data_IF_592920437385
#
_entry.id   IF_592920437385
#
_cell.length_a   1.000
_cell.length_b   1.000
_cell.length_c   1.000
_cell.angle_alpha   90.00
_cell.angle_beta   90.00
_cell.angle_gamma   90.00
#
_symmetry.space_group_name_H-M   'P 1'
#
loop_
_entity.id
_entity.type
_entity.pdbx_description
1 polymer ?
#
# COMPACT_ATOMS: atom_id res chain seq x y z
N UNK A 1 -62.84 11.09 -62.50
CA UNK A 1 -61.82 11.49 -61.69
C UNK A 1 -61.91 11.35 -60.06
N UNK A 2 -63.28 11.62 -59.14
CA UNK A 2 -62.78 11.76 -57.70
C UNK A 2 -63.51 10.16 -57.19
N UNK A 3 -64.17 9.53 -57.62
CA UNK A 3 -64.79 8.37 -57.45
C UNK A 3 -63.40 7.33 -57.67
N UNK A 4 -62.51 7.08 -58.76
CA UNK A 4 -61.72 6.07 -58.76
C UNK A 4 -60.10 6.70 -58.00
N UNK A 5 -60.01 7.85 -57.25
CA UNK A 5 -58.88 7.96 -56.48
C UNK A 5 -59.45 7.60 -55.00
N UNK A 6 -60.76 7.29 -54.69
CA UNK A 6 -61.24 7.01 -53.36
C UNK A 6 -61.36 5.27 -53.20
N UNK A 7 -61.20 4.60 -54.59
CA UNK A 7 -60.92 3.04 -54.30
C UNK A 7 -59.36 2.61 -54.13
N UNK A 8 -58.69 3.52 -55.04
CA UNK A 8 -57.30 3.15 -54.85
C UNK A 8 -57.02 3.61 -53.22
N UNK A 9 -56.95 4.22 -52.18
CA UNK A 9 -56.72 4.86 -51.32
C UNK A 9 -57.11 4.04 -50.06
N UNK A 10 -58.19 3.59 -50.61
CA UNK A 10 -58.84 2.29 -49.58
C UNK A 10 -58.40 0.85 -49.93
N UNK A 11 -57.93 0.43 -51.23
CA UNK A 11 -56.83 -0.79 -51.04
C UNK A 11 -55.56 -0.61 -50.94
N UNK A 12 -54.65 0.80 -50.75
CA UNK A 12 -53.56 0.50 -50.13
C UNK A 12 -53.57 0.44 -48.87
N UNK A 13 -54.67 1.15 -48.21
CA UNK A 13 -54.41 0.98 -46.64
C UNK A 13 -55.19 -0.80 -46.09
N UNK A 14 -55.22 -1.73 -47.04
CA UNK A 14 -55.92 -2.44 -46.29
C UNK A 14 -54.58 -3.67 -46.53
N UNK A 15 -53.23 -3.51 -47.05
CA UNK A 15 -52.70 -4.45 -47.50
C UNK A 15 -51.61 -4.54 -46.02
N UNK A 16 -51.56 -3.32 -45.86
CA UNK A 16 -50.47 -2.56 -44.04
C UNK A 16 -51.00 -3.11 -42.79
N UNK A 17 -51.77 -3.74 -42.51
CA UNK A 17 -52.59 -4.16 -41.29
C UNK A 17 -52.63 -5.69 -41.33
N UNK A 18 -51.73 -6.71 -41.48
CA UNK A 18 -52.10 -7.71 -40.83
C UNK A 18 -50.47 -8.80 -40.80
N UNK A 19 -49.58 -7.79 -39.89
CA UNK A 19 -48.68 -8.51 -39.12
C UNK A 19 -48.95 -9.36 -37.88
N UNK A 20 -49.30 -10.57 -38.36
CA UNK A 20 -50.25 -11.28 -36.99
C UNK A 20 -49.06 -11.55 -35.55
N UNK A 21 -49.84 -11.48 -34.84
CA UNK A 21 -49.86 -11.71 -33.45
C UNK A 21 -48.66 -12.94 -33.39
N UNK A 22 -48.76 -13.89 -34.12
CA UNK A 22 -48.54 -15.33 -34.27
C UNK A 22 -47.18 -14.94 -34.43
N UNK A 23 -46.87 -13.86 -35.62
CA UNK A 23 -44.98 -13.63 -36.40
C UNK A 23 -44.23 -13.41 -35.10
N UNK A 24 -44.79 -11.82 -34.37
CA UNK A 24 -44.02 -11.50 -33.24
C UNK A 24 -43.87 -12.66 -31.82
N UNK A 25 -44.94 -13.58 -31.55
CA UNK A 25 -44.37 -14.41 -31.14
C UNK A 25 -43.25 -15.52 -31.42
N UNK A 26 -43.10 -15.87 -32.46
CA UNK A 26 -42.36 -16.67 -33.08
C UNK A 26 -41.40 -16.16 -33.09
N UNK A 27 -40.64 -14.53 -33.50
CA UNK A 27 -39.47 -14.13 -33.26
C UNK A 27 -39.36 -13.80 -31.77
N UNK A 28 -40.04 -13.80 -30.66
CA UNK A 28 -39.88 -13.56 -29.72
C UNK A 28 -39.24 -15.24 -28.97
N UNK A 29 -39.88 -15.86 -29.13
CA UNK A 29 -39.39 -17.11 -28.73
C UNK A 29 -38.00 -17.63 -29.49
N UNK A 30 -37.97 -17.26 -31.00
CA UNK A 30 -36.03 -17.17 -31.00
C UNK A 30 -35.47 -16.88 -30.73
N UNK A 31 -35.61 -15.31 -30.73
CA UNK A 31 -34.56 -14.37 -29.07
C UNK A 31 -34.03 -15.13 -28.27
N UNK A 32 -35.49 -15.85 -27.87
CA UNK A 32 -34.88 -15.97 -26.65
C UNK A 32 -34.17 -17.68 -26.52
N UNK A 33 -34.65 -18.37 -27.80
CA UNK A 33 -34.07 -19.50 -27.70
C UNK A 33 -32.42 -19.49 -28.44
N UNK A 34 -32.27 -18.39 -29.16
CA UNK A 34 -30.88 -18.01 -29.40
C UNK A 34 -30.22 -17.48 -28.10
N UNK A 35 -30.59 -16.74 -27.54
CA UNK A 35 -30.10 -16.21 -25.89
C UNK A 35 -29.93 -17.23 -25.14
N UNK A 36 -30.96 -17.77 -25.38
CA UNK A 36 -30.17 -19.13 -24.05
C UNK A 36 -29.05 -20.12 -24.53
N UNK A 37 -29.39 -20.31 -26.07
CA UNK A 37 -28.20 -21.13 -26.89
C UNK A 37 -26.71 -20.30 -26.70
N UNK A 38 -26.61 -18.86 -27.09
CA UNK A 38 -25.32 -18.50 -26.40
C UNK A 38 -25.11 -18.29 -24.71
N UNK A 39 -26.33 -18.13 -24.07
CA UNK A 39 -25.60 -17.99 -22.42
C UNK A 39 -24.84 -19.63 -22.51
N UNK A 40 -25.61 -20.77 -23.04
CA UNK A 40 -25.01 -22.49 -22.67
C UNK A 40 -24.07 -22.23 -23.34
N UNK A 41 -23.44 -21.97 -24.56
CA UNK A 41 -22.16 -22.13 -25.50
C UNK A 41 -21.35 -21.03 -24.41
N UNK A 42 -21.44 -19.27 -23.97
CA UNK A 42 -20.87 -18.95 -23.56
C UNK A 42 -20.08 -19.93 -21.63
N UNK A 43 -21.61 -20.65 -21.35
CA UNK A 43 -21.26 -21.36 -20.25
C UNK A 43 -20.40 -22.47 -20.39
N UNK A 44 -20.58 -22.90 -21.31
CA UNK A 44 -19.52 -24.22 -21.72
C UNK A 44 -18.12 -23.93 -22.57
N UNK A 45 -18.00 -22.48 -22.71
CA UNK A 45 -16.59 -22.05 -23.22
C UNK A 45 -15.63 -21.15 -21.87
N UNK A 46 -16.39 -21.31 -20.75
CA UNK A 46 -16.29 -20.68 -19.57
C UNK A 46 -15.90 -21.61 -19.16
N UNK A 47 -16.71 -22.51 -18.61
CA UNK A 47 -16.15 -23.94 -18.02
C UNK A 47 -14.81 -24.37 -18.92
N UNK A 48 -15.25 -24.58 -19.57
CA UNK A 48 -13.52 -25.15 -20.43
C UNK A 48 -12.49 -24.55 -20.08
N UNK A 49 -11.95 -23.15 -19.76
CA UNK A 49 -11.31 -22.72 -19.68
C UNK A 49 -11.04 -22.46 -18.33
N UNK A 50 -12.13 -22.69 -17.26
CA UNK A 50 -12.10 -22.99 -15.67
C UNK A 50 -11.06 -23.99 -15.68
N UNK A 51 -11.42 -24.92 -16.04
CA UNK A 51 -11.15 -26.53 -16.05
C UNK A 51 -9.82 -26.67 -16.46
N UNK A 52 -9.69 -26.03 -17.62
CA UNK A 52 -7.97 -26.34 -18.28
C UNK A 52 -7.03 -25.16 -18.15
N UNK A 53 -7.41 -24.12 -17.18
CA UNK A 53 -6.43 -22.92 -17.22
C UNK A 53 -5.43 -23.50 -16.39
N UNK A 54 -4.23 -23.15 -17.01
CA UNK A 54 -2.13 -23.36 -16.00
C UNK A 54 -3.31 -22.37 -14.79
N UNK A 55 -4.16 -21.63 -14.15
CA UNK A 55 -4.24 -20.68 -12.93
C UNK A 55 -4.80 -21.88 -12.46
N UNK A 56 -5.49 -22.59 -12.82
CA UNK A 56 -6.41 -23.56 -12.03
C UNK A 56 -5.28 -24.53 -11.05
N UNK A 57 -3.90 -24.56 -11.51
CA UNK A 57 -3.11 -25.42 -10.39
C UNK A 57 -2.50 -24.47 -9.90
N UNK A 58 -1.87 -23.32 -10.43
CA UNK A 58 -0.97 -22.27 -8.96
C UNK A 58 -2.53 -22.22 -7.89
N UNK A 59 -3.70 -21.68 -8.40
CA UNK A 59 -4.58 -20.74 -7.25
C UNK A 59 -4.83 -22.55 -6.29
N UNK A 60 -5.30 -23.29 -6.68
CA UNK A 60 -4.77 -24.69 -5.79
C UNK A 60 -3.51 -24.55 -4.72
N UNK A 61 -2.36 -24.67 -5.37
CA UNK A 61 -1.25 -24.51 -4.40
C UNK A 61 -1.26 -22.97 -3.74
N UNK A 62 -1.70 -22.39 -3.69
CA UNK A 62 -2.67 -21.13 -2.68
C UNK A 62 -2.44 -21.45 -0.96
N UNK A 63 -3.03 -22.85 -1.19
CA UNK A 63 -3.28 -22.87 0.53
C UNK A 63 -1.87 -23.53 0.91
N UNK A 64 -1.19 -24.09 0.28
CA UNK A 64 0.64 -24.09 0.64
C UNK A 64 1.16 -22.95 0.68
N UNK A 65 0.76 -22.06 0.18
CA UNK A 65 1.70 -20.41 -0.35
C UNK A 65 1.66 -19.94 1.22
N UNK A 66 2.95 -19.52 0.73
CA UNK A 66 3.34 -18.57 2.47
C UNK A 66 3.92 -17.32 2.06
N UNK A 67 3.61 -16.12 1.99
CA UNK A 67 4.32 -15.00 1.71
C UNK A 67 5.71 -14.36 2.04
N UNK A 68 5.90 -14.14 1.41
CA UNK A 68 7.53 -14.00 2.04
C UNK A 68 7.47 -12.95 3.81
N UNK A 69 8.27 -13.97 4.79
CA UNK A 69 8.36 -13.08 6.22
C UNK A 69 9.35 -12.32 6.11
N UNK A 70 9.21 -11.53 7.51
CA UNK A 70 10.68 -10.85 7.92
C UNK A 70 11.46 -11.92 8.27
N UNK A 71 12.90 -11.78 7.60
CA UNK A 71 14.06 -12.53 8.14
C UNK A 71 14.25 -11.93 10.16
N UNK A 72 14.54 -12.09 10.74
CA UNK A 72 14.84 -10.85 12.28
C UNK A 72 16.15 -11.82 13.10
N UNK A 73 16.39 -10.58 13.55
CA UNK A 73 18.28 -11.03 13.82
C UNK A 73 17.77 -10.57 15.39
N UNK A 74 18.36 -12.17 16.37
CA UNK A 74 17.33 -11.11 17.44
C UNK A 74 19.43 -11.46 18.41
N UNK A 75 19.54 -10.59 19.64
CA UNK A 75 20.51 -10.69 20.51
C UNK A 75 20.71 -11.95 21.35
N UNK A 76 21.60 -11.95 22.48
CA UNK A 76 21.73 -13.39 23.17
C UNK A 76 21.16 -13.56 24.04
N UNK A 77 20.14 -12.52 23.88
CA UNK A 77 19.22 -12.57 25.22
C UNK A 77 17.46 -13.45 24.66
N UNK A 78 17.81 -13.38 23.26
CA UNK A 78 16.90 -14.24 22.44
C UNK A 78 15.44 -13.13 22.57
N UNK A 79 15.38 -11.87 22.58
CA UNK A 79 14.40 -11.22 22.49
C UNK A 79 14.82 -9.74 21.66
N UNK A 80 15.48 -9.42 22.03
CA UNK A 80 15.96 -8.26 21.84
C UNK A 80 16.28 -8.14 20.01
N UNK A 81 15.42 -7.19 19.51
CA UNK A 81 15.96 -7.50 17.82
C UNK A 81 16.64 -6.52 16.98
N UNK A 82 17.96 -7.09 16.74
CA UNK A 82 18.78 -6.32 16.17
C UNK A 82 18.65 -5.43 15.25
N UNK A 83 17.89 -6.68 14.00
CA UNK A 83 17.95 -6.28 12.36
C UNK A 83 16.72 -7.17 12.21
N UNK A 84 15.99 -6.73 11.33
CA UNK A 84 14.77 -6.65 10.37
C UNK A 84 15.21 -6.99 8.72
N UNK A 85 15.40 -8.27 8.37
CA UNK A 85 15.40 -8.46 6.60
C UNK A 85 14.40 -8.66 6.05
N UNK A 86 13.51 -8.08 5.31
CA UNK A 86 12.61 -8.13 4.14
C UNK A 86 12.87 -7.35 2.83
N UNK A 87 12.54 -7.95 1.95
CA UNK A 87 11.51 -7.76 0.48
C UNK A 87 10.88 -6.25 0.88
N UNK A 88 9.59 -7.13 1.47
CA UNK A 88 8.81 -7.01 2.11
C UNK A 88 8.15 -6.66 3.69
N UNK A 89 7.68 -5.63 4.35
CA UNK A 89 7.45 -5.54 5.47
C UNK A 89 5.72 -6.37 5.40
N UNK A 90 5.96 -7.66 5.97
CA UNK A 90 4.16 -8.70 5.80
C UNK A 90 4.61 -9.05 7.25
N UNK A 91 3.17 -9.01 7.69
CA UNK A 91 3.30 -9.68 8.99
C UNK A 91 1.92 -10.49 9.06
N UNK A 92 1.94 -11.74 8.75
CA UNK A 92 0.61 -12.60 8.26
C UNK A 92 -0.20 -12.41 9.72
N UNK A 93 -1.82 -12.81 9.18
CA UNK A 93 -2.61 -12.80 10.33
C UNK A 93 -3.55 -13.82 9.85
N UNK A 94 -4.06 -14.38 10.32
CA UNK A 94 -5.23 -15.26 10.50
C UNK A 94 -6.55 -15.10 10.17
N UNK A 95 -7.78 -15.20 9.48
CA UNK A 95 -8.71 -15.36 9.60
C UNK A 95 -9.06 -14.47 10.51
N UNK A 96 -9.46 -15.20 11.45
CA UNK A 96 -9.95 -15.59 13.10
C UNK A 96 -9.16 -13.88 13.95
N UNK A 97 -8.34 -13.59 13.40
CA UNK A 97 -7.92 -12.24 13.88
C UNK A 97 -7.83 -11.39 13.08
N UNK A 98 -8.93 -11.22 12.02
CA UNK A 98 -9.50 -10.05 11.67
C UNK A 98 -10.64 -8.98 12.30
N UNK A 99 -10.11 -8.14 13.06
CA UNK A 99 -11.14 -7.54 13.54
C UNK A 99 -12.10 -6.83 12.80
N UNK A 100 -13.40 -7.09 13.51
CA UNK A 100 -14.88 -6.80 12.49
C UNK A 100 -14.73 -5.76 11.81
N UNK A 101 -13.98 -4.53 12.97
CA UNK A 101 -14.44 -2.88 12.24
C UNK A 101 -13.37 -3.15 11.15
N UNK A 102 -12.40 -3.76 10.97
CA UNK A 102 -11.70 -3.43 9.96
C UNK A 102 -11.93 -4.02 8.67
N UNK A 103 -12.40 -5.56 9.17
CA UNK A 103 -13.64 -6.14 8.04
C UNK A 103 -14.00 -4.97 7.22
N UNK A 104 -15.49 -4.64 8.42
CA UNK A 104 -16.74 -3.41 8.08
C UNK A 104 -15.95 -2.54 6.60
N UNK A 105 -15.10 -1.77 7.59
CA UNK A 105 -14.26 -0.70 6.27
C UNK A 105 -13.70 -1.24 5.40
N UNK A 106 -13.14 -2.07 4.80
CA UNK A 106 -12.73 -2.52 3.97
C UNK A 106 -13.57 -3.20 3.10
N UNK A 107 -14.99 -3.91 3.23
CA UNK A 107 -16.15 -4.41 2.77
C UNK A 107 -16.79 -3.09 2.43
N UNK A 108 -17.53 -2.06 2.92
CA UNK A 108 -17.71 -1.26 2.68
C UNK A 108 -17.28 -0.26 1.50
N UNK A 109 -15.82 0.16 1.42
CA UNK A 109 -15.12 0.77 0.11
C UNK A 109 -15.05 0.12 -1.18
N UNK A 110 -14.50 -1.46 -0.93
CA UNK A 110 -14.29 -2.13 -1.77
C UNK A 110 -15.24 -3.21 -2.23
N UNK A 111 -15.79 -3.70 -1.38
CA UNK A 111 -16.75 -4.79 -2.08
C UNK A 111 -17.88 -5.08 -0.86
N UNK A 112 -19.11 -4.19 -0.99
CA UNK A 112 -20.05 -4.39 -0.02
C UNK A 112 -21.16 -5.36 0.13
N UNK A 113 -20.56 -6.02 -1.23
CA UNK A 113 -21.82 -7.38 -1.62
C UNK A 113 -20.76 -8.59 -1.70
N UNK A 114 -19.38 -8.32 -0.75
CA UNK A 114 -18.59 -9.31 -0.85
C UNK A 114 -18.98 -10.40 -0.59
N UNK A 115 -19.91 -11.12 0.37
CA UNK A 115 -20.83 -12.48 0.97
C UNK A 115 -21.35 -12.65 -0.40
N UNK A 116 -22.34 -12.11 -0.67
CA UNK A 116 -23.14 -12.19 -1.74
C UNK A 116 -22.94 -13.12 -3.16
N UNK A 117 -21.55 -12.41 -3.77
CA UNK A 117 -21.28 -13.06 -4.94
C UNK A 117 -20.20 -13.56 -5.43
N UNK A 118 -20.28 -15.08 -6.13
CA UNK A 118 -19.05 -15.82 -6.67
C UNK A 118 -17.82 -15.24 -6.99
N UNK A 119 -17.16 -14.11 -6.95
CA UNK A 119 -15.95 -13.29 -7.20
C UNK A 119 -15.94 -12.34 -8.16
N UNK A 120 -17.30 -12.31 -8.56
CA UNK A 120 -17.76 -11.12 -9.50
C UNK A 120 -18.77 -10.58 -9.46
N UNK A 121 -19.20 -9.77 -9.16
CA UNK A 121 -20.11 -8.59 -8.76
C UNK A 121 -21.08 -8.49 -10.61
N UNK A 122 -22.06 -8.85 -11.17
CA UNK A 122 -22.92 -8.61 -12.39
C UNK A 122 -23.15 -7.17 -11.97
N UNK A 123 -24.30 -7.37 -11.02
CA UNK A 123 -24.73 -6.24 -10.39
C UNK A 123 -24.58 -4.54 -10.12
N UNK A 124 -22.98 -4.88 -9.48
CA UNK A 124 -21.89 -3.71 -9.26
C UNK A 124 -21.37 -3.26 -10.80
N UNK A 125 -21.25 -4.44 -11.88
CA UNK A 125 -20.46 -4.19 -13.22
C UNK A 125 -21.70 -3.37 -13.74
N UNK A 126 -22.98 -4.00 -13.95
CA UNK A 126 -23.93 -3.56 -14.61
C UNK A 126 -24.30 -1.60 -14.06
N UNK A 127 -24.49 -1.30 -13.09
CA UNK A 127 -24.78 -0.13 -12.36
C UNK A 127 -23.16 0.61 -12.85
N UNK A 128 -22.00 0.26 -12.58
CA UNK A 128 -20.72 0.76 -12.78
C UNK A 128 -21.04 1.25 -14.51
N UNK A 129 -21.51 0.61 -15.27
CA UNK A 129 -21.70 0.47 -16.59
C UNK A 129 -22.51 1.50 -16.77
N UNK A 130 -23.50 1.62 -16.28
CA UNK A 130 -24.78 2.59 -16.60
C UNK A 130 -23.98 4.40 -16.23
N UNK A 131 -23.86 4.28 -14.71
CA UNK A 131 -23.08 5.42 -13.94
C UNK A 131 -22.14 6.28 -15.09
N UNK A 132 -20.81 4.97 -15.87
CA UNK A 132 -20.39 5.54 -16.21
C UNK A 132 -20.55 6.45 -17.90
N UNK A 133 -21.74 5.75 -18.01
CA UNK A 133 -22.46 6.40 -19.54
C UNK A 133 -23.31 7.28 -19.23
N UNK A 134 -23.66 7.34 -17.88
CA UNK A 134 -24.55 8.72 -17.70
C UNK A 134 -24.20 9.77 -17.56
N UNK A 135 -23.46 9.70 -16.41
CA UNK A 135 -22.21 10.72 -15.43
C UNK A 135 -20.94 11.26 -16.14
N UNK A 136 -20.45 10.22 -17.01
CA UNK A 136 -19.31 10.62 -17.15
C UNK A 136 -17.76 10.06 -16.08
N UNK A 137 -18.64 9.82 -14.88
CA UNK A 137 -17.69 9.06 -13.73
C UNK A 137 -17.13 7.57 -14.13
N UNK A 138 -15.38 7.80 -13.35
CA UNK A 138 -14.80 6.46 -13.86
C UNK A 138 -15.58 5.55 -12.15
N UNK A 139 -16.26 4.98 -12.18
CA UNK A 139 -16.83 3.88 -11.15
C UNK A 139 -15.83 2.43 -11.30
N UNK A 140 -15.26 2.45 -9.86
CA UNK A 140 -14.93 0.71 -10.18
C UNK A 140 -15.38 -0.25 -9.68
N UNK A 141 -15.57 -1.46 -10.31
CA UNK A 141 -16.87 -2.47 -10.07
C UNK A 141 -15.76 -3.85 -9.93
N UNK A 142 -14.40 -3.48 -9.72
CA UNK A 142 -13.22 -4.86 -9.04
C UNK A 142 -14.00 -5.33 -7.87
N UNK A 143 -14.04 -6.80 -7.49
CA UNK A 143 -14.58 -7.35 -6.31
C UNK A 143 -12.79 -7.21 -5.56
N UNK A 144 -13.18 -7.66 -3.84
CA UNK A 144 -11.47 -8.26 -3.49
C UNK A 144 -11.48 -9.22 -4.24
N UNK A 145 -11.92 -10.28 -4.51
CA UNK A 145 -11.47 -11.39 -5.23
C UNK A 145 -10.52 -11.56 -6.65
N UNK A 146 -11.02 -10.50 -7.12
CA UNK A 146 -10.57 -9.87 -8.68
C UNK A 146 -9.22 -9.22 -8.03
N UNK A 147 -9.45 -8.22 -7.20
CA UNK A 147 -8.04 -7.57 -6.69
C UNK A 147 -6.79 -8.45 -6.34
N UNK A 148 -7.58 -9.50 -5.92
CA UNK A 148 -6.56 -10.81 -4.89
C UNK A 148 -5.69 -11.31 -6.35
N UNK A 149 -6.83 -11.81 -7.40
CA UNK A 149 -6.37 -12.53 -8.19
C UNK A 149 -5.12 -11.78 -9.42
N UNK A 150 -5.26 -10.49 -9.44
CA UNK A 150 -4.67 -9.75 -10.16
C UNK A 150 -3.17 -9.64 -9.33
N UNK A 151 -3.25 -9.11 -8.12
CA UNK A 151 -2.03 -8.97 -7.91
C UNK A 151 -1.37 -10.52 -7.68
N UNK A 152 -1.76 -11.58 -6.95
CA UNK A 152 -1.09 -12.61 -6.95
C UNK A 152 -0.40 -13.24 -8.46
N UNK A 153 -1.46 -13.20 -9.38
CA UNK A 153 -1.59 -14.06 -10.52
C UNK A 153 -0.47 -13.24 -11.92
N UNK A 154 -1.77 -11.55 -11.69
CA UNK A 154 -1.59 -11.41 -13.11
C UNK A 154 -1.20 -9.88 -12.95
N UNK A 155 -0.11 -9.21 -12.04
CA UNK A 155 0.74 -7.95 -11.72
C UNK A 155 1.28 -7.76 -12.94
N UNK A 156 1.68 -8.54 -13.36
CA UNK A 156 2.61 -8.32 -14.82
C UNK A 156 2.87 -8.37 -15.57
N UNK A 157 1.47 -8.78 -15.86
CA UNK A 157 0.16 -8.79 -17.06
C UNK A 157 -0.09 -7.67 -18.09
N UNK A 158 0.03 -7.08 -18.80
CA UNK A 158 -0.34 -5.60 -19.72
C UNK A 158 -0.83 -5.82 -20.65
N UNK A 159 -1.63 -7.11 -20.80
CA UNK A 159 -2.68 -7.25 -22.14
C UNK A 159 -3.89 -6.71 -22.04
N UNK A 160 -4.97 -6.71 -23.32
CA UNK A 160 -6.14 -6.61 -23.25
C UNK A 160 -6.91 -7.66 -22.69
N UNK A 161 -6.42 -8.95 -22.62
CA UNK A 161 -7.11 -9.82 -22.28
C UNK A 161 -7.02 -10.22 -20.45
N UNK A 162 -6.13 -9.16 -19.98
CA UNK A 162 -5.57 -9.54 -18.11
C UNK A 162 -7.23 -9.14 -17.75
N UNK A 163 -8.10 -8.54 -17.87
CA UNK A 163 -9.46 -8.29 -17.54
C UNK A 163 -10.24 -9.71 -17.17
N UNK A 164 -10.04 -10.80 -18.82
CA UNK A 164 -10.77 -11.28 -18.33
C UNK A 164 -10.46 -12.84 -17.78
N UNK A 165 -8.69 -12.52 -17.71
CA UNK A 165 -7.99 -13.40 -16.96
C UNK A 165 -8.25 -13.42 -15.34
N UNK A 166 -8.43 -11.89 -15.05
CA UNK A 166 -8.88 -11.59 -13.88
C UNK A 166 -10.40 -12.53 -12.87
N UNK A 167 -11.33 -12.64 -14.50
CA UNK A 167 -12.64 -12.75 -13.70
C UNK A 167 -12.41 -14.34 -13.90
N UNK A 168 -11.45 -14.96 -14.64
CA UNK A 168 -11.71 -16.27 -14.30
C UNK A 168 -10.73 -16.89 -13.27
N UNK A 169 -9.39 -16.46 -13.08
CA UNK A 169 -8.67 -16.65 -11.88
C UNK A 169 -9.68 -16.39 -10.80
N UNK A 170 -10.48 -15.02 -10.73
CA UNK A 170 -11.55 -15.17 -9.17
C UNK A 170 -12.67 -15.69 -8.97
N UNK A 171 -13.23 -16.40 -10.13
CA UNK A 171 -14.16 -17.33 -10.11
C UNK A 171 -12.93 -18.94 -9.50
N UNK A 172 -12.15 -19.26 -9.98
CA UNK A 172 -11.45 -20.26 -9.45
C UNK A 172 -10.81 -20.00 -7.75
N UNK A 173 -10.81 -18.99 -7.56
CA UNK A 173 -10.35 -18.58 -6.22
C UNK A 173 -11.71 -19.18 -5.34
N UNK A 174 -12.71 -18.31 -5.84
CA UNK A 174 -13.96 -18.48 -4.72
C UNK A 174 -14.48 -19.99 -4.98
N UNK A 175 -13.46 -20.64 -6.06
CA UNK A 175 -14.03 -22.60 -6.04
C UNK A 175 -13.66 -23.00 -4.92
N UNK A 176 -12.38 -22.73 -4.79
CA UNK A 176 -11.00 -23.49 -3.74
C UNK A 176 -11.20 -22.97 -2.49
N UNK A 177 -11.72 -21.44 -1.93
CA UNK A 177 -11.67 -21.02 -0.73
C UNK A 177 -12.61 -20.76 -0.21
N UNK A 178 -12.62 -20.52 0.81
CA UNK A 178 -13.82 -19.68 1.48
C UNK A 178 -13.94 -18.22 1.64
N UNK A 179 -15.04 -17.80 1.64
CA UNK A 179 -14.65 -15.96 1.50
C UNK A 179 -13.75 -15.56 2.42
N UNK A 180 -13.69 -16.21 4.12
CA UNK A 180 -12.34 -15.96 5.13
C UNK A 180 -11.77 -16.10 4.72
N UNK A 181 -11.59 -17.40 3.95
CA UNK A 181 -10.12 -17.72 3.43
C UNK A 181 -9.63 -16.84 2.51
N UNK A 182 -10.20 -16.18 1.25
CA UNK A 182 -10.01 -15.20 0.50
C UNK A 182 -9.73 -13.69 1.15
N UNK A 183 -10.60 -13.09 2.19
CA UNK A 183 -10.28 -12.10 2.63
C UNK A 183 -9.20 -12.18 3.39
N UNK A 184 -8.57 -13.25 4.23
CA UNK A 184 -7.41 -13.36 4.86
C UNK A 184 -6.27 -13.24 3.94
N UNK A 185 -6.36 -13.57 2.88
CA UNK A 185 -5.23 -13.95 1.95
C UNK A 185 -5.12 -12.56 1.11
N UNK A 186 -6.52 -11.75 1.27
CA UNK A 186 -6.34 -10.43 0.41
C UNK A 186 -5.27 -9.68 1.90
N UNK A 187 -6.02 -9.60 2.70
CA UNK A 187 -5.47 -8.50 4.07
C UNK A 187 -4.20 -9.00 4.18
N UNK A 188 -3.55 -10.24 3.90
CA UNK A 188 -2.31 -10.40 4.03
C UNK A 188 -1.01 -9.87 2.91
N UNK A 189 -1.87 -9.58 1.68
CA UNK A 189 -1.52 -9.48 0.23
C UNK A 189 -1.08 -7.82 -0.43
N UNK A 190 -2.41 -7.13 0.22
CA UNK A 190 -2.56 -6.17 -0.65
C UNK A 190 -1.40 -4.73 -0.14
N UNK A 191 -0.84 -4.45 -1.21
CA UNK A 191 0.21 -3.11 -0.54
C UNK A 191 -0.25 -2.25 -0.22
N UNK A 192 0.10 -1.70 1.15
CA UNK A 192 -0.38 -0.36 1.84
C UNK A 192 0.32 0.82 1.82
N UNK A 193 1.73 1.13 1.24
CA UNK A 193 2.09 1.94 0.80
C UNK A 193 3.33 1.66 1.94
N UNK A 194 4.57 2.70 1.78
CA UNK A 194 5.15 2.76 3.17
C UNK A 194 6.37 1.13 2.99
N UNK A 195 6.45 0.38 1.86
CA UNK A 195 6.98 -0.94 2.12
C UNK A 195 5.94 -1.66 2.90
N UNK A 196 4.71 -1.30 3.40
CA UNK A 196 3.98 -2.33 3.90
C UNK A 196 2.90 -3.04 2.91
N UNK A 197 3.01 -4.06 3.21
CA UNK A 197 2.50 -5.54 2.72
C UNK A 197 1.56 -6.12 3.80
N UNK A 198 0.01 -6.02 3.63
CA UNK A 198 -0.86 -6.32 4.03
C UNK A 198 -1.39 -5.57 5.72
N UNK A 199 -2.61 -6.09 5.94
CA UNK A 199 -3.05 -4.79 6.87
C UNK A 199 -2.54 -4.64 8.40
N UNK A 200 -2.12 -5.80 8.63
CA UNK A 200 -1.38 -6.06 10.09
C UNK A 200 0.27 -5.08 10.07
N UNK A 201 0.82 -5.40 9.00
CA UNK A 201 2.03 -4.30 8.28
C UNK A 201 1.68 -3.39 8.17
N UNK A 202 0.45 -2.24 8.05
CA UNK A 202 -0.30 -1.27 8.12
C UNK A 202 0.01 -0.53 9.30
N UNK A 203 -1.28 -1.75 9.81
CA UNK A 203 -1.58 -0.92 10.86
C UNK A 203 0.09 -0.87 11.97
N UNK A 204 0.95 -1.13 11.93
CA UNK A 204 2.15 -1.12 12.81
C UNK A 204 2.82 0.35 12.06
N UNK A 205 2.65 -0.04 10.80
CA UNK A 205 3.77 1.22 9.81
C UNK A 205 2.81 2.71 9.88
N UNK A 206 1.68 2.69 10.66
CA UNK A 206 1.25 4.01 9.94
C UNK A 206 0.52 4.25 11.65
N UNK A 207 0.50 3.58 12.38
CA UNK A 207 -0.24 3.65 13.94
C UNK A 207 0.53 3.07 15.15
N UNK A 208 1.48 2.11 14.51
CA UNK A 208 2.81 1.84 16.04
C UNK A 208 1.39 0.71 16.85
N UNK A 209 0.55 0.28 15.70
CA UNK A 209 0.01 -0.50 16.77
C UNK A 209 -0.74 -2.24 15.81
N UNK A 210 -1.35 -3.36 16.74
CA UNK A 210 -1.91 -4.22 15.92
C UNK A 210 -2.83 -3.93 15.54
N UNK A 211 -3.27 -4.47 14.49
CA UNK A 211 -4.14 -4.14 13.47
C UNK A 211 -6.00 -4.42 14.27
N UNK A 212 -5.62 -5.21 15.98
CA UNK A 212 -6.84 -5.27 16.14
C UNK A 212 -7.18 -4.24 17.69
N UNK A 213 -6.26 -3.24 17.56
CA UNK A 213 -6.19 -2.33 18.77
C UNK A 213 -6.43 -1.10 17.84
N UNK A 214 -6.79 -1.20 16.65
CA UNK A 214 -7.11 0.08 15.81
C UNK A 214 -8.71 0.69 16.45
N UNK A 215 -8.82 1.34 16.20
CA UNK A 215 -10.01 2.63 16.25
C UNK A 215 -10.92 2.77 15.34
N UNK A 216 -12.01 2.97 15.06
CA UNK A 216 -12.84 3.31 13.79
C UNK A 216 -12.05 3.77 13.09
N UNK A 217 -11.43 5.39 13.40
CA UNK A 217 -11.24 6.25 12.18
C UNK A 217 -9.67 5.66 11.48
N UNK A 218 -8.81 5.01 12.73
CA UNK A 218 -7.66 4.37 11.79
C UNK A 218 -8.10 2.94 10.99
N UNK A 219 -8.64 2.23 11.78
CA UNK A 219 -9.19 1.25 10.61
C UNK A 219 -10.24 2.04 8.78
N UNK A 220 -10.77 2.70 9.08
CA UNK A 220 -11.77 3.33 7.73
C UNK A 220 -10.36 3.80 7.47
N UNK A 221 -9.11 5.15 7.81
CA UNK A 221 -7.76 5.03 6.90
C UNK A 221 -7.05 3.70 6.29
N UNK A 222 -6.88 2.57 7.07
CA UNK A 222 -6.26 1.74 6.76
C UNK A 222 -7.01 1.15 5.11
N UNK A 223 -8.25 1.13 5.44
CA UNK A 223 -9.46 0.51 4.50
C UNK A 223 -9.16 1.23 3.07
N UNK A 224 -9.01 2.83 3.20
CA UNK A 224 -8.50 4.06 2.20
C UNK A 224 -7.75 3.63 1.32
N UNK A 225 -6.63 3.37 1.81
CA UNK A 225 -5.34 2.78 0.63
C UNK A 225 -5.08 1.73 -0.55
N UNK A 226 -5.80 0.74 -0.07
CA UNK A 226 -6.12 -0.15 -1.51
C UNK A 226 -6.37 0.40 -2.51
N UNK A 227 -7.03 1.20 -2.51
CA UNK A 227 -7.74 2.31 -3.85
C UNK A 227 -6.33 2.34 -4.09
N UNK A 228 -5.45 3.36 -3.72
CA UNK A 228 -4.20 3.61 -4.29
C UNK A 228 -3.27 4.50 -3.53
N UNK A 229 -1.92 4.09 -3.73
CA UNK A 229 -0.76 4.50 -3.22
C UNK A 229 -0.98 6.19 -2.81
N UNK A 230 -1.25 7.16 -3.81
CA UNK A 230 -1.97 8.00 -3.25
C UNK A 230 -2.92 8.33 -1.91
N UNK A 231 -3.34 7.45 -1.36
CA UNK A 231 -3.90 7.98 -0.33
C UNK A 231 -3.02 7.33 1.02
N UNK A 232 -1.67 6.87 0.91
CA UNK A 232 -0.85 6.39 1.76
C UNK A 232 -0.75 8.06 2.34
N UNK A 233 -0.99 7.93 4.29
CA UNK A 233 -0.70 9.54 4.73
C UNK A 233 0.51 9.51 5.12
N UNK A 234 1.69 8.79 4.66
CA UNK A 234 3.26 9.27 4.32
C UNK A 234 3.52 10.16 2.95
N UNK A 235 1.76 9.88 2.08
CA UNK A 235 2.71 10.61 1.30
C UNK A 235 1.69 12.23 0.46
N UNK A 236 0.28 11.83 1.31
CA UNK A 236 -0.37 13.08 1.61
C UNK A 236 -1.63 12.77 2.62
N UNK A 237 -1.37 13.67 3.53
CA UNK A 237 -2.11 13.12 4.78
C UNK A 237 -3.81 14.11 4.44
N UNK A 238 -4.03 14.77 3.74
CA UNK A 238 -4.94 15.78 3.18
C UNK A 238 -5.98 14.66 2.32
N UNK A 239 -5.15 14.30 1.29
CA UNK A 239 -5.81 13.31 0.24
C UNK A 239 -6.31 11.61 1.47
N UNK A 240 -5.53 11.36 1.97
CA UNK A 240 -5.92 10.18 3.14
C UNK A 240 -7.08 10.20 4.22
N UNK A 241 -6.82 11.66 4.23
CA UNK A 241 -8.26 12.32 5.69
C UNK A 241 -9.46 12.02 4.87
N UNK A 242 -9.55 12.30 3.66
CA UNK A 242 -10.44 13.36 2.50
C UNK A 242 -11.01 11.44 2.12
N UNK A 243 -9.97 10.38 1.84
CA UNK A 243 -10.47 9.19 1.44
C UNK A 243 -10.91 8.31 2.64
N UNK A 244 -10.14 8.80 3.90
CA UNK A 244 -11.01 8.00 5.13
C UNK A 244 -12.36 8.41 5.41
N UNK A 245 -12.88 9.87 5.29
CA UNK A 245 -14.17 10.15 5.59
C UNK A 245 -14.78 9.95 4.55
N UNK A 246 -14.98 9.14 2.99
CA UNK A 246 -15.76 8.77 2.07
C UNK A 246 -15.72 6.90 2.75
N UNK A 247 -14.63 6.14 3.39
CA UNK A 247 -14.57 4.81 4.06
C UNK A 247 -15.79 5.31 5.45
N UNK A 248 -16.01 6.08 6.09
CA UNK A 248 -16.73 6.23 7.30
C UNK A 248 -18.16 6.40 6.65
N UNK A 249 -18.40 7.60 5.07
CA UNK A 249 -19.98 7.17 4.70
C UNK A 249 -20.52 6.12 4.36
N UNK A 250 -19.21 5.69 3.70
CA UNK A 250 -19.45 3.96 2.71
C UNK A 250 -20.11 2.75 3.73
N UNK A 251 -19.55 3.58 5.27
CA UNK A 251 -19.88 2.19 6.79
C UNK A 251 -21.21 2.69 6.84
N UNK A 252 -21.21 3.92 7.20
CA UNK A 252 -22.82 4.28 7.28
C UNK A 252 -23.80 3.59 6.84
N UNK A 253 -23.88 4.25 5.44
CA UNK A 253 -24.46 4.44 4.23
C UNK A 253 -25.15 2.39 3.96
N UNK A 254 -23.90 1.75 4.34
CA UNK A 254 -23.95 -0.17 4.42
C UNK A 254 -24.27 -0.32 5.78
N UNK A 255 -25.04 0.65 6.95
CA UNK A 255 -25.08 -0.35 8.14
C UNK A 255 -24.56 -0.85 8.81
N UNK A 256 -22.72 -0.63 8.58
CA UNK A 256 -21.42 -0.77 9.35
C UNK A 256 -21.81 -0.01 10.54
N UNK A 257 -22.10 0.85 10.50
CA UNK A 257 -22.11 1.91 11.59
C UNK A 257 -22.98 3.02 11.51
N UNK A 258 -23.55 3.95 12.68
CA UNK A 258 -24.70 4.82 12.77
C UNK A 258 -24.12 6.12 12.02
N UNK A 259 -24.78 6.86 11.41
CA UNK A 259 -24.86 8.27 10.49
C UNK A 259 -23.52 8.94 11.61
N UNK A 260 -24.21 8.99 13.04
CA UNK A 260 -23.47 10.05 14.32
C UNK A 260 -22.15 9.39 14.66
N UNK A 261 -21.79 7.87 14.66
CA UNK A 261 -20.49 7.76 14.76
C UNK A 261 -19.25 7.80 13.37
N UNK A 262 -19.79 7.68 12.68
CA UNK A 262 -19.29 8.36 11.28
C UNK A 262 -18.97 9.76 11.34
N UNK A 263 -19.94 10.76 11.70
CA UNK A 263 -19.31 12.06 12.10
C UNK A 263 -18.42 12.34 13.20
N UNK A 264 -18.78 11.67 13.90
CA UNK A 264 -18.09 11.82 15.13
C UNK A 264 -15.96 10.86 15.03
N UNK A 265 -16.10 10.09 14.44
CA UNK A 265 -15.13 9.64 13.97
C UNK A 265 -14.67 10.16 12.64
N UNK A 266 -15.19 11.06 12.27
CA UNK A 266 -14.61 12.07 10.85
C UNK A 266 -13.90 13.27 11.41
N UNK A 267 -14.82 14.02 12.42
CA UNK A 267 -14.29 15.03 13.03
C UNK A 267 -12.80 14.71 14.21
N UNK A 268 -12.10 13.28 14.13
CA UNK A 268 -11.12 13.29 14.60
C UNK A 268 -9.66 13.18 14.12
N UNK A 269 -8.84 13.85 14.40
CA UNK A 269 -7.88 14.40 13.36
C UNK A 269 -6.73 12.83 13.16
N UNK A 270 -6.00 12.63 12.17
CA UNK A 270 -5.60 11.45 12.12
C UNK A 270 -4.33 11.40 12.68
N UNK A 271 -3.91 10.61 13.77
CA UNK A 271 -2.58 10.18 14.67
C UNK A 271 -1.57 9.41 13.90
N UNK A 272 -0.94 9.60 12.89
CA UNK A 272 0.28 8.63 12.95
C UNK A 272 1.32 8.54 13.56
N UNK A 273 1.84 7.40 13.98
CA UNK A 273 2.68 7.07 15.15
C UNK A 273 3.54 7.63 14.67
N UNK A 274 4.82 8.50 15.62
CA UNK A 274 5.93 9.24 15.02
C UNK A 274 6.58 8.09 14.52
N UNK A 275 6.97 8.53 12.82
CA UNK A 275 7.39 8.21 11.94
C UNK A 275 8.83 7.26 12.99
N UNK A 276 9.40 8.06 13.69
CA UNK A 276 10.33 7.36 14.65
C UNK A 276 10.59 5.80 14.75
N UNK A 277 9.61 4.92 14.88
CA UNK A 277 9.27 3.86 14.87
C UNK A 277 9.74 3.31 13.56
N UNK A 278 9.93 3.43 12.52
CA UNK A 278 10.42 3.15 11.61
C UNK A 278 11.59 3.86 10.62
N UNK A 279 11.60 4.88 10.96
CA UNK A 279 13.24 5.57 11.23
C UNK A 279 14.00 5.32 11.94
N UNK A 280 13.61 5.07 13.30
CA UNK A 280 14.53 4.93 14.27
C UNK A 280 14.91 3.36 14.21
N UNK A 281 14.88 2.45 13.45
CA UNK A 281 16.26 1.73 13.03
C UNK A 281 17.39 2.99 13.39
N UNK A 282 18.28 2.93 14.19
CA UNK A 282 19.02 3.85 14.41
C UNK A 282 19.76 3.90 12.66
N UNK A 283 20.11 5.39 12.14
CA UNK A 283 20.54 4.68 10.74
C UNK A 283 22.45 3.82 11.27
N UNK A 284 22.70 4.14 12.26
CA UNK A 284 23.86 3.50 12.76
C UNK A 284 23.74 2.90 13.76
N UNK A 285 23.62 1.56 14.21
CA UNK A 285 23.44 1.03 15.76
C UNK A 285 25.14 0.57 15.85
N UNK A 286 25.20 0.57 17.44
CA UNK A 286 26.55 -0.09 17.44
C UNK A 286 26.83 -1.74 16.85
N UNK A 287 26.08 -2.20 16.60
CA UNK A 287 25.79 -3.53 15.91
C UNK A 287 25.41 -3.52 14.72
N UNK A 288 25.28 -2.66 13.77
CA UNK A 288 25.28 -2.80 12.37
C UNK A 288 26.64 -3.02 11.59
N UNK A 289 27.57 -3.40 11.93
CA UNK A 289 28.73 -3.95 11.26
C UNK A 289 28.48 -5.78 11.12
N UNK A 290 28.40 -6.38 12.59
CA UNK A 290 28.07 -7.37 12.91
C UNK A 290 26.61 -8.19 12.54
N UNK A 291 25.95 -7.76 12.74
CA UNK A 291 24.36 -7.67 11.65
C UNK A 291 24.76 -7.97 9.93
N UNK A 292 25.56 -7.07 9.55
CA UNK A 292 26.13 -7.17 8.13
C UNK A 292 26.74 -8.05 7.84
N UNK A 293 27.89 -8.72 9.05
CA UNK A 293 28.08 -10.32 8.00
C UNK A 293 27.40 -10.96 8.61
N UNK A 294 26.29 -11.27 9.43
CA UNK A 294 25.39 -12.43 9.38
C UNK A 294 24.52 -12.66 8.51
N UNK A 295 24.08 -11.07 7.70
CA UNK A 295 23.07 -11.00 5.96
C UNK A 295 24.16 -11.64 5.55
N UNK A 296 25.30 -11.42 5.45
CA UNK A 296 26.19 -11.56 4.36
C UNK A 296 26.54 -13.72 4.29
N UNK A 297 26.90 -13.74 5.94
CA UNK A 297 26.62 -15.47 6.34
C UNK A 297 25.40 -16.01 5.21
N UNK A 298 24.28 -15.57 6.07
CA UNK A 298 23.32 -16.09 5.59
C UNK A 298 22.63 -16.18 3.98
N UNK A 299 23.00 -14.98 3.06
CA UNK A 299 22.64 -14.85 1.86
C UNK A 299 23.69 -15.94 1.01
N UNK A 300 25.01 -16.19 1.61
CA UNK A 300 26.02 -17.45 0.78
C UNK A 300 25.18 -18.73 1.29
N UNK A 301 24.58 -18.77 2.55
CA UNK A 301 24.08 -20.40 2.93
C UNK A 301 22.81 -20.37 2.29
N UNK A 302 21.81 -19.39 2.63
CA UNK A 302 20.77 -19.77 2.04
C UNK A 302 20.17 -18.88 1.08
N UNK A 303 20.85 -18.49 0.38
CA UNK A 303 20.34 -17.41 -0.44
C UNK A 303 19.18 -16.47 -0.32
N UNK A 304 17.94 -16.35 -1.00
CA UNK A 304 17.24 -15.78 -1.30
C UNK A 304 16.16 -15.71 -0.36
N UNK A 305 16.28 -17.26 0.40
CA UNK A 305 15.44 -17.35 1.63
C UNK A 305 15.60 -16.63 2.62
N UNK A 306 16.61 -15.54 2.78
CA UNK A 306 17.00 -14.67 3.91
C UNK A 306 16.22 -13.63 4.10
N UNK A 307 15.75 -12.79 2.75
CA UNK A 307 14.38 -11.85 2.54
C UNK A 307 13.46 -12.55 2.46
N UNK A 308 13.43 -13.85 2.54
CA UNK A 308 11.71 -14.55 2.03
C UNK A 308 11.17 -15.54 3.19
N UNK A 309 12.24 -16.33 3.64
CA UNK A 309 11.76 -17.75 4.43
C UNK A 309 11.64 -16.90 6.04
N UNK A 310 11.38 -16.02 6.17
CA UNK A 310 10.98 -15.47 7.86
C UNK A 310 11.33 -16.18 8.95
N UNK A 311 13.42 -16.39 8.45
CA UNK A 311 14.12 -17.15 9.00
C UNK A 311 14.16 -16.05 11.02
N UNK A 312 14.11 -16.84 11.88
CA UNK A 312 15.01 -16.41 13.38
C UNK A 312 15.90 -16.64 13.52
N UNK A 313 16.90 -15.92 13.23
CA UNK A 313 18.14 -16.12 13.95
C UNK A 313 18.75 -15.25 15.32
N UNK A 314 19.06 -16.27 15.94
CA UNK A 314 19.59 -15.64 17.23
C UNK A 314 21.16 -15.66 17.31
N UNK A 315 21.65 -14.72 17.31
CA UNK A 315 23.09 -14.02 17.66
C UNK A 315 23.63 -14.75 19.31
N UNK A 316 25.19 -14.48 18.96
CA UNK A 316 25.46 -14.28 20.35
C UNK A 316 26.25 -12.68 20.11
N UNK A 317 25.07 -11.74 20.05
CA UNK A 317 26.01 -10.20 20.16
C UNK A 317 25.06 -10.14 21.60
N UNK A 318 25.64 -10.04 22.00
CA UNK A 318 25.57 -9.11 23.73
C UNK A 318 25.71 -7.52 23.27
N UNK A 319 23.85 -7.31 23.71
CA UNK A 319 23.87 -5.84 22.85
C UNK A 319 24.70 -4.42 23.87
N UNK A 320 24.95 -4.71 25.20
CA UNK A 320 25.67 -3.88 26.32
C UNK A 320 27.02 -3.98 26.00
N UNK A 321 27.89 -4.97 25.74
CA UNK A 321 28.93 -5.04 25.04
C UNK A 321 29.54 -4.82 23.94
N UNK A 322 28.50 -4.89 22.99
CA UNK A 322 28.93 -4.29 21.75
C UNK A 322 28.85 -2.83 21.20
N UNK A 323 27.88 -2.35 22.49
CA UNK A 323 27.86 -1.11 22.80
C UNK A 323 29.24 -0.04 23.27
N UNK A 324 29.24 -1.06 24.20
CA UNK A 324 30.60 -0.69 25.43
C UNK A 324 32.02 -0.90 23.86
N UNK A 325 31.88 -1.74 23.53
CA UNK A 325 32.78 -1.75 22.27
C UNK A 325 33.15 -0.87 20.78
N UNK A 326 32.37 -0.38 20.77
CA UNK A 326 32.10 0.67 19.34
C UNK A 326 32.19 1.60 20.49
N UNK A 327 31.77 2.13 21.47
CA UNK A 327 32.10 3.29 22.49
C UNK A 327 33.89 3.53 22.06
N UNK A 328 34.56 2.45 23.15
CA UNK A 328 35.82 2.41 23.27
C UNK A 328 36.46 2.68 21.46
N UNK A 329 36.27 2.03 20.65
CA UNK A 329 36.68 2.12 19.26
C UNK A 329 36.49 3.22 18.73
N UNK A 330 36.00 4.61 18.67
CA UNK A 330 35.62 5.33 18.14
C UNK A 330 36.11 6.26 18.62
N UNK A 331 36.33 6.59 20.82
CA UNK A 331 37.00 7.19 21.47
C UNK A 331 38.40 7.12 21.27
N UNK A 332 38.99 5.56 20.99
CA UNK A 332 40.65 5.74 20.68
C UNK A 332 40.73 6.28 19.51
N UNK A 333 39.90 6.02 18.03
CA UNK A 333 39.88 6.36 16.44
C UNK A 333 40.06 7.43 16.66
N UNK A 334 39.04 8.39 17.31
CA UNK A 334 39.42 10.25 17.47
C UNK A 334 40.89 10.75 18.31
N UNK A 335 40.90 10.05 19.29
CA UNK A 335 42.53 10.20 20.13
C UNK A 335 43.53 10.13 18.99
N UNK A 336 43.42 8.77 18.45
CA UNK A 336 44.76 9.20 17.27
C UNK A 336 44.24 9.94 15.73
N UNK A 337 43.01 10.39 15.50
CA UNK A 337 42.47 11.12 14.23
C UNK A 337 43.47 13.09 14.90
N UNK A 338 42.73 13.25 16.30
CA UNK A 338 43.58 14.44 16.38
C UNK A 338 44.85 14.37 16.83
N UNK A 339 45.64 13.18 16.89
CA UNK A 339 47.17 12.96 17.01
C UNK A 339 47.74 13.79 15.60
N UNK A 340 47.14 13.57 14.56
CA UNK A 340 47.34 13.32 13.32
C UNK A 340 47.11 14.89 12.56
N UNK A 341 46.64 15.58 13.23
CA UNK A 341 46.23 17.33 12.59
C UNK A 341 44.99 16.84 11.50
N UNK A 342 43.68 17.21 12.23
CA UNK A 342 42.89 17.12 11.50
C UNK A 342 43.21 18.13 9.71
N UNK A 343 42.99 17.72 8.76
CA UNK A 343 42.42 18.07 7.56
C UNK A 343 41.37 18.28 6.82
N UNK A 344 40.53 18.98 7.08
CA UNK A 344 39.01 19.43 6.42
C UNK A 344 39.31 20.91 5.27
N UNK A 345 39.04 20.50 4.05
CA UNK A 345 38.47 22.03 3.39
C UNK A 345 37.22 22.53 3.88
N UNK A 346 37.89 23.70 4.63
CA UNK A 346 37.35 25.12 5.02
C UNK A 346 36.83 25.63 4.11
N UNK A 347 35.61 25.81 3.83
CA UNK A 347 35.17 26.67 3.40
C UNK A 347 34.91 28.18 3.96
N UNK A 348 35.54 29.02 3.31
CA UNK A 348 34.99 30.78 3.96
C UNK A 348 33.58 31.11 3.04
N UNK A 349 32.11 30.61 4.16
CA UNK A 349 31.51 31.49 3.16
C UNK A 349 30.80 33.05 3.40
N UNK A 350 31.76 33.51 4.15
CA UNK A 350 31.75 35.14 4.26
C UNK A 350 32.41 35.64 3.08
N UNK A 351 32.73 35.20 2.00
CA UNK A 351 33.01 35.85 0.68
C UNK A 351 32.48 35.97 -0.36
N UNK A 352 32.54 37.29 -1.08
CA UNK A 352 32.39 38.22 -2.43
C UNK A 352 32.72 36.69 -4.07
N UNK A 353 32.05 36.79 -4.73
CA UNK A 353 32.76 36.40 -6.00
C UNK A 353 34.21 36.16 -6.34
N UNK A 354 34.64 37.24 -5.99
CA UNK A 354 35.87 37.48 -6.09
C UNK A 354 36.58 36.90 -5.32
N UNK A 355 36.26 36.28 -3.90
CA UNK A 355 36.68 36.00 -2.91
C UNK A 355 37.19 36.63 -1.96
N UNK A 356 36.51 37.98 -2.13
CA UNK A 356 36.84 38.90 -1.09
C UNK A 356 36.52 38.96 0.03
N UNK A 357 36.62 39.01 1.65
CA UNK A 357 35.62 39.12 2.87
C UNK A 357 34.57 40.19 2.28
N UNK A 358 33.40 39.52 2.76
CA UNK A 358 32.23 40.30 2.84
C UNK A 358 32.14 41.01 4.56
N UNK A 359 31.98 42.95 4.06
CA UNK A 359 32.52 43.75 5.22
C UNK A 359 30.44 44.30 5.83
N UNK A 360 29.61 44.50 4.54
CA UNK A 360 28.93 44.61 5.10
C UNK A 360 27.52 43.24 6.19
N UNK A 361 26.93 43.81 7.43
CA UNK A 361 26.64 43.30 8.43
C UNK A 361 25.39 42.07 7.54
N UNK A 362 24.67 43.43 6.59
CA UNK A 362 23.16 42.64 6.03
C UNK A 362 23.78 41.58 4.97
N UNK A 363 24.64 41.57 4.28
CA UNK A 363 25.54 40.63 3.30
C UNK A 363 25.84 39.69 4.20
N UNK A 364 26.77 39.26 5.55
CA UNK A 364 26.86 38.50 6.13
C UNK A 364 25.81 37.46 6.87
N UNK A 365 24.85 38.18 7.44
CA UNK A 365 23.56 37.64 7.86
C UNK A 365 23.29 37.09 7.04
N UNK A 366 23.08 37.43 5.45
CA UNK A 366 22.33 36.86 4.31
C UNK A 366 22.96 35.73 4.33
N UNK A 367 24.10 35.64 4.36
CA UNK A 367 25.38 34.49 3.78
C UNK A 367 25.06 33.18 5.04
N UNK A 368 25.16 33.76 6.20
CA UNK A 368 24.94 32.78 7.13
C UNK A 368 23.84 31.98 7.29
N UNK A 369 22.69 32.62 6.84
CA UNK A 369 21.40 32.11 7.32
C UNK A 369 20.55 31.26 5.70
N UNK A 370 21.36 31.62 4.60
CA UNK A 370 21.59 30.71 3.26
C UNK A 370 22.27 29.52 3.64
N UNK A 371 23.02 29.70 4.44
CA UNK A 371 23.75 28.36 4.41
C UNK A 371 23.12 27.30 5.01
N UNK A 372 23.74 26.19 3.84
CA UNK A 372 22.90 24.79 3.87
C UNK A 372 23.70 23.44 4.20
N UNK A 373 24.30 22.54 4.67
CA UNK A 373 25.35 21.78 4.47
C UNK A 373 24.59 20.09 3.93
N UNK A 374 24.70 18.96 3.70
CA UNK A 374 24.29 17.99 3.20
C UNK A 374 24.01 17.33 4.67
N UNK A 375 24.86 17.52 5.64
CA UNK A 375 25.09 16.67 6.85
C UNK A 375 23.63 17.21 7.86
N UNK A 376 23.28 18.33 7.52
CA UNK A 376 21.80 18.96 8.38
C UNK A 376 21.02 18.10 8.14
N UNK A 377 20.56 17.21 8.34
CA UNK A 377 19.31 16.09 7.82
C UNK A 377 18.35 16.49 9.04
N UNK A 378 18.15 16.79 10.50
CA UNK A 378 17.11 16.69 11.61
C UNK A 378 17.34 17.54 12.42
N UNK A 379 16.75 17.02 13.70
CA UNK A 379 16.70 18.01 14.92
C UNK A 379 17.54 17.35 15.95
N UNK A 380 17.99 15.44 15.19
CA UNK A 380 17.98 15.25 16.32
C UNK A 380 19.21 14.29 15.74
N UNK A 381 20.70 14.97 16.45
CA UNK A 381 22.06 14.05 16.18
C UNK A 381 22.76 13.06 17.20
N UNK A 382 23.27 12.01 16.89
CA UNK A 382 23.61 10.92 18.27
C UNK A 382 25.03 11.94 19.04
N UNK A 383 24.72 11.67 19.93
CA UNK A 383 25.97 11.66 21.44
C UNK A 383 27.02 10.53 20.24
N UNK A 384 27.51 11.76 19.86
CA UNK A 384 28.98 10.94 19.12
C UNK A 384 28.90 11.40 17.65
N UNK A 385 28.33 11.65 17.05
CA UNK A 385 28.07 12.03 15.37
C UNK A 385 28.88 13.71 15.04
N UNK A 386 29.69 12.69 14.15
CA UNK A 386 30.44 14.40 13.40
C UNK A 386 29.86 15.20 12.01
N UNK A 387 29.37 16.52 12.41
CA UNK A 387 28.30 17.05 11.80
C UNK A 387 29.47 18.40 11.27
N UNK A 388 29.08 18.83 10.58
CA UNK A 388 29.90 20.07 10.02
C UNK A 388 29.37 21.20 9.89
N UNK A 389 29.57 21.90 11.51
CA UNK A 389 28.75 23.17 11.72
C UNK A 389 29.66 24.44 11.27
N UNK A 390 28.45 25.17 10.88
CA UNK A 390 28.79 27.28 11.02
C UNK A 390 29.37 27.59 11.89
N UNK A 391 30.96 28.16 11.59
CA UNK A 391 31.09 28.99 12.77
C UNK A 391 30.29 30.28 12.61
N UNK A 392 29.47 30.86 13.25
CA UNK A 392 28.48 32.17 13.51
C UNK A 392 28.81 33.04 14.33
N UNK A 393 29.89 32.55 15.19
CA UNK A 393 30.38 34.10 16.35
C UNK A 393 31.75 33.59 17.03
N UNK A 394 32.61 34.07 17.25
CA UNK A 394 33.40 34.02 18.04
C UNK A 394 34.02 34.92 18.95
N UNK A 395 33.91 34.51 20.34
CA UNK A 395 34.65 35.46 21.22
C UNK A 395 35.75 35.01 21.43
N UNK A 396 37.25 36.18 21.52
CA UNK A 396 38.60 35.09 21.52
C UNK A 396 38.84 35.81 23.03
N UNK A 397 37.80 36.83 23.70
CA UNK A 397 38.17 37.12 24.96
C UNK A 397 37.54 35.95 25.66
N UNK A 398 36.89 34.95 25.95
CA UNK A 398 36.48 33.80 26.53
C UNK A 398 36.49 31.99 26.06
N UNK A 399 36.95 32.22 24.74
CA UNK A 399 37.82 30.92 24.44
C UNK A 399 36.48 30.19 23.70
N UNK A 400 35.19 31.04 22.78
CA UNK A 400 33.93 30.70 23.06
C UNK A 400 33.70 30.89 21.79
N UNK A 401 33.22 29.77 20.77
CA UNK A 401 32.70 29.88 19.64
C UNK A 401 31.44 29.31 19.81
N UNK A 402 30.45 30.13 19.03
CA UNK A 402 29.49 30.11 18.23
C UNK A 402 29.42 29.23 17.07
N UNK A 403 28.51 27.93 17.14
CA UNK A 403 28.45 27.23 16.22
C UNK A 403 27.48 26.41 15.75
N UNK A 404 26.63 27.01 14.39
CA UNK A 404 25.23 26.63 13.97
C UNK A 404 25.69 25.57 13.30
N UNK A 405 24.31 24.39 13.67
CA UNK A 405 24.07 23.07 12.88
C UNK A 405 22.44 22.54 12.79
N UNK A 406 22.24 22.91 11.22
CA UNK A 406 20.67 22.00 11.09
C UNK A 406 20.11 23.41 11.05
#
# INVERSE_FOLDING_TARGET
>A
MARERRIVEKEVRSVGAKRGFGSSLIWMLTALLLAVAAGALTGAIASYYLNNSRYSVEVSALATYRPPQVTTIYADDGETVLAEFAIEKRIPIKEQDIPKTVENALLAVEDYRYYSHPGIDPYRIAGAVFKNITTGSSEGASTITQQLAKNLFLYKDQTYTRKVNEWMVALQIERFYTKRQILEMYMNYVFLGAGAYGFEAGARTYFGKSLKDLNLEEAALLAAIPKSPEYSPTRNLQKAEARRNIVLDQMAKYGYISTAEAETAKAKPVKLADTAYYQSLPRSTAWDYPVEEIRKYLEEKYTTRVAQGGLKVYSTINVEGQKLATKAIRERLRAYDRGRKWRSDYQNILVDSDGQPLTEEKDITKALNAFKHADWYGDEYEEGEYIKGLVVTQNSKADEVGVRFG
#
